data_IF_924977579518
#
_entry.id   IF_924977579518
#
_cell.length_a   1.000
_cell.length_b   1.000
_cell.length_c   1.000
_cell.angle_alpha   90.00
_cell.angle_beta   90.00
_cell.angle_gamma   90.00
#
_symmetry.space_group_name_H-M   'P 1'
#
loop_
_entity.id
_entity.type
_entity.pdbx_description
1 polymer ?
#
# COMPACT_ATOMS: atom_id res chain seq x y z
N UNK A 1 -9.04 -22.53 -13.27
CA UNK A 1 -8.85 -21.36 -13.91
C UNK A 1 -10.01 -20.57 -14.00
N UNK A 2 -10.19 -20.27 -12.47
CA UNK A 2 -11.41 -19.23 -11.72
C UNK A 2 -11.04 -18.37 -11.58
N UNK A 3 -11.72 -17.12 -12.10
CA UNK A 3 -11.31 -15.42 -12.01
C UNK A 3 -11.17 -15.18 -10.96
N UNK A 4 -9.43 -14.26 -10.90
CA UNK A 4 -9.53 -12.85 -10.07
C UNK A 4 -10.11 -11.78 -10.87
N UNK A 5 -11.64 -11.83 -10.57
CA UNK A 5 -12.16 -10.41 -11.47
C UNK A 5 -11.64 -9.04 -10.63
N UNK A 6 -11.01 -8.65 -11.24
CA UNK A 6 -11.04 -7.13 -10.13
C UNK A 6 -11.44 -6.35 -9.90
N UNK A 7 -11.02 -5.72 -8.70
CA UNK A 7 -11.89 -5.03 -7.88
C UNK A 7 -12.54 -3.66 -8.83
N UNK A 8 -11.69 -2.93 -9.84
CA UNK A 8 -12.42 -2.48 -10.68
C UNK A 8 -13.55 -2.45 -11.34
N UNK A 9 -13.18 -4.59 -12.02
CA UNK A 9 -14.26 -4.75 -12.77
C UNK A 9 -15.81 -5.17 -12.01
N UNK A 10 -15.57 -5.43 -10.52
CA UNK A 10 -16.46 -5.46 -9.87
C UNK A 10 -17.38 -4.08 -9.72
N UNK A 11 -16.80 -2.64 -9.55
CA UNK A 11 -17.26 -1.45 -9.34
C UNK A 11 -17.88 -1.07 -11.12
N UNK A 12 -17.47 -1.51 -11.92
CA UNK A 12 -18.22 -1.53 -13.24
C UNK A 12 -19.57 -1.96 -13.31
N UNK A 13 -19.72 -2.93 -12.97
CA UNK A 13 -20.79 -3.96 -13.05
C UNK A 13 -21.42 -3.34 -12.14
N UNK A 14 -21.07 -3.15 -10.97
CA UNK A 14 -21.93 -2.17 -10.11
C UNK A 14 -23.08 -0.96 -10.45
N UNK A 15 -21.58 -0.09 -10.83
CA UNK A 15 -22.09 0.86 -11.74
C UNK A 15 -23.51 0.73 -12.84
N UNK A 16 -23.41 -0.53 -13.47
CA UNK A 16 -24.22 -0.80 -14.87
C UNK A 16 -25.36 -0.89 -14.26
N UNK A 17 -25.53 -1.75 -12.84
CA UNK A 17 -26.21 -2.36 -12.22
C UNK A 17 -27.34 -1.39 -11.80
N UNK A 18 -26.78 -0.30 -10.51
CA UNK A 18 -27.39 1.06 -10.44
C UNK A 18 -28.21 1.75 -11.84
N UNK A 19 -27.33 1.95 -12.91
CA UNK A 19 -28.00 2.55 -14.08
C UNK A 19 -29.01 1.79 -14.72
N UNK A 20 -29.20 0.58 -14.63
CA UNK A 20 -30.30 -0.29 -15.20
C UNK A 20 -31.12 -0.15 -14.06
N UNK A 21 -31.02 -0.20 -13.33
CA UNK A 21 -32.77 0.37 -12.08
C UNK A 21 -32.86 1.68 -12.30
N UNK A 22 -32.15 2.48 -12.58
CA UNK A 22 -32.92 3.64 -12.79
C UNK A 22 -33.45 3.93 -14.32
N UNK A 23 -32.69 3.48 -14.98
CA UNK A 23 -33.83 3.46 -16.81
C UNK A 23 -35.12 2.71 -16.53
N UNK A 24 -34.94 1.70 -15.79
CA UNK A 24 -36.31 1.07 -15.29
C UNK A 24 -36.93 1.95 -15.10
N UNK A 25 -36.82 2.25 -13.36
CA UNK A 25 -37.76 3.66 -12.91
C UNK A 25 -38.25 4.73 -13.74
N UNK A 26 -37.11 5.20 -14.85
CA UNK A 26 -37.51 6.00 -15.95
C UNK A 26 -38.64 5.45 -16.97
N UNK A 27 -38.11 4.86 -17.16
CA UNK A 27 -39.14 3.75 -18.14
C UNK A 27 -40.53 3.38 -17.90
N UNK A 28 -40.73 3.20 -16.49
CA UNK A 28 -41.79 2.96 -15.92
C UNK A 28 -42.89 4.13 -15.31
N UNK A 29 -42.09 4.94 -15.28
CA UNK A 29 -42.73 6.25 -15.29
C UNK A 29 -43.14 7.54 -16.48
N UNK A 30 -42.62 7.07 -17.51
CA UNK A 30 -42.78 7.43 -18.71
C UNK A 30 -44.36 7.53 -19.51
N UNK A 31 -44.66 8.81 -20.05
CA UNK A 31 -46.34 9.01 -20.06
C UNK A 31 -45.76 8.65 -22.03
N UNK A 32 -47.41 8.84 -22.16
CA UNK A 32 -47.93 8.88 -23.74
C UNK A 32 -47.18 10.23 -24.22
N UNK A 33 -45.94 9.98 -25.18
CA UNK A 33 -45.66 10.73 -25.96
C UNK A 33 -44.05 11.20 -25.32
N UNK A 34 -43.54 10.16 -24.42
CA UNK A 34 -42.14 10.70 -23.87
C UNK A 34 -41.43 9.74 -24.52
N UNK A 35 -40.11 10.28 -24.80
CA UNK A 35 -38.93 9.58 -25.41
C UNK A 35 -37.67 10.20 -24.29
N UNK A 36 -36.77 8.77 -24.65
CA UNK A 36 -35.75 9.03 -24.39
C UNK A 36 -34.43 8.43 -25.52
N UNK A 37 -33.54 8.81 -25.69
CA UNK A 37 -32.28 9.12 -26.26
C UNK A 37 -30.98 8.78 -25.51
N UNK A 38 -30.44 7.16 -25.61
CA UNK A 38 -29.28 6.98 -24.93
C UNK A 38 -27.96 6.86 -25.70
N UNK A 39 -27.06 8.13 -26.30
CA UNK A 39 -26.31 7.81 -26.83
C UNK A 39 -24.70 7.70 -26.14
N UNK A 40 -24.18 6.87 -26.49
CA UNK A 40 -22.27 7.15 -26.43
C UNK A 40 -21.76 8.30 -26.56
N UNK A 41 -20.86 8.76 -26.15
CA UNK A 41 -20.20 9.98 -25.68
C UNK A 41 -18.69 9.74 -26.47
N UNK A 42 -19.07 10.07 -27.86
CA UNK A 42 -18.17 9.72 -28.95
C UNK A 42 -17.55 11.48 -29.26
N UNK A 43 -16.08 11.59 -29.02
CA UNK A 43 -15.95 12.44 -30.13
C UNK A 43 -15.46 12.76 -31.74
N UNK A 44 -17.06 12.83 -32.03
CA UNK A 44 -17.21 13.44 -33.25
C UNK A 44 -18.75 13.91 -33.96
N UNK A 45 -18.98 15.15 -33.92
CA UNK A 45 -20.24 15.24 -34.54
C UNK A 45 -20.52 15.50 -35.72
N UNK A 46 -20.41 14.69 -36.44
CA UNK A 46 -20.71 14.83 -37.84
C UNK A 46 -21.15 12.97 -38.68
N UNK A 47 -22.22 12.62 -38.88
CA UNK A 47 -22.95 11.48 -39.33
C UNK A 47 -24.54 11.50 -39.17
N UNK A 48 -25.11 10.64 -39.84
CA UNK A 48 -26.22 9.99 -39.50
C UNK A 48 -26.30 9.54 -38.29
N UNK A 49 -27.54 8.92 -37.85
CA UNK A 49 -27.54 8.22 -36.67
C UNK A 49 -26.72 7.72 -35.84
N UNK A 50 -25.96 8.03 -34.86
CA UNK A 50 -24.81 7.51 -34.53
C UNK A 50 -25.42 6.01 -33.43
N UNK A 51 -24.35 5.23 -33.37
CA UNK A 51 -25.20 4.27 -31.86
C UNK A 51 -25.81 4.64 -30.89
N UNK A 52 -26.75 4.65 -31.09
CA UNK A 52 -28.17 4.58 -29.77
C UNK A 52 -28.87 3.66 -29.21
N UNK A 53 -29.76 3.73 -28.10
CA UNK A 53 -30.76 3.07 -27.50
C UNK A 53 -32.22 4.34 -27.43
N UNK A 54 -32.99 4.04 -27.96
CA UNK A 54 -34.17 4.79 -27.90
C UNK A 54 -35.26 4.22 -26.98
N UNK A 55 -35.95 4.73 -26.91
CA UNK A 55 -37.48 4.93 -25.76
C UNK A 55 -38.27 5.70 -26.30
N UNK A 56 -39.53 5.02 -26.76
CA UNK A 56 -40.74 6.06 -26.94
C UNK A 56 -42.24 5.46 -26.02
N UNK A 57 -42.41 6.09 -25.55
CA UNK A 57 -43.72 6.19 -24.73
C UNK A 57 -44.64 5.79 -25.66
N UNK A 58 -45.69 5.22 -25.88
CA UNK A 58 -47.37 5.26 -26.45
C UNK A 58 -48.41 4.39 -26.01
N UNK A 59 -49.46 5.02 -26.57
CA UNK A 59 -50.59 3.91 -26.25
C UNK A 59 -50.98 3.19 -25.10
N UNK A 60 -51.88 3.59 -24.32
CA UNK A 60 -51.90 2.53 -23.09
C UNK A 60 -50.82 1.86 -22.71
N UNK A 61 -49.90 2.58 -22.23
CA UNK A 61 -48.67 2.24 -21.31
C UNK A 61 -47.82 1.48 -22.38
N UNK A 62 -47.90 1.50 -23.01
CA UNK A 62 -46.92 0.91 -24.01
C UNK A 62 -45.43 1.06 -24.19
N UNK A 63 -44.15 0.85 -24.26
CA UNK A 63 -42.85 1.33 -24.40
C UNK A 63 -42.28 0.63 -25.34
N UNK A 64 -41.88 1.51 -26.49
CA UNK A 64 -41.26 0.59 -27.76
C UNK A 64 -39.41 1.16 -27.15
N UNK A 65 -38.48 0.24 -27.83
CA UNK A 65 -37.44 0.58 -27.30
C UNK A 65 -36.96 0.37 -28.61
N UNK A 66 -35.88 0.96 -29.15
CA UNK A 66 -35.26 0.95 -30.46
C UNK A 66 -33.67 0.92 -29.95
N UNK A 67 -33.18 0.32 -31.08
CA UNK A 67 -31.75 0.30 -31.82
C UNK A 67 -31.51 0.01 -33.33
N UNK A 68 -30.19 1.68 -34.03
CA UNK A 68 -30.13 1.82 -35.00
C UNK A 68 -29.44 0.18 -35.85
N UNK A 69 -30.64 0.10 -37.02
CA UNK A 69 -29.80 -1.23 -37.76
C UNK A 69 -28.64 -0.40 -39.09
N UNK A 70 -28.24 -1.35 -39.82
CA UNK A 70 -26.94 -1.49 -40.69
C UNK A 70 -27.50 -0.46 -41.34
N UNK A 71 -28.79 -0.02 -41.71
CA UNK A 71 -29.20 1.19 -42.85
C UNK A 71 -29.25 2.62 -42.13
N UNK A 72 -28.96 2.72 -40.82
CA UNK A 72 -29.38 4.10 -40.20
C UNK A 72 -27.63 4.70 -39.58
N UNK A 73 -26.45 3.18 -39.80
CA UNK A 73 -25.65 3.38 -39.11
C UNK A 73 -24.59 3.82 -40.14
N UNK A 74 -23.07 4.58 -39.87
CA UNK A 74 -21.98 4.44 -40.95
C UNK A 74 -21.70 3.67 -40.95
N UNK A 75 -20.74 3.45 -42.10
CA UNK A 75 -20.36 2.33 -42.97
C UNK A 75 -19.25 1.85 -41.60
N UNK A 76 -18.44 2.43 -40.65
CA UNK A 76 -17.30 2.52 -40.15
C UNK A 76 -18.16 1.74 -38.53
N UNK A 77 -19.52 1.82 -38.12
CA UNK A 77 -20.01 1.34 -37.38
C UNK A 77 -21.05 0.62 -37.81
N UNK A 78 -20.61 -0.58 -38.63
CA UNK A 78 -21.86 -1.53 -38.72
C UNK A 78 -22.09 -2.51 -37.78
N UNK A 79 -23.06 -2.96 -37.04
CA UNK A 79 -23.19 -4.51 -36.81
C UNK A 79 -23.02 -5.40 -37.26
N UNK A 80 -21.81 -6.03 -36.81
CA UNK A 80 -21.67 -7.29 -37.06
C UNK A 80 -22.47 -8.22 -37.13
N UNK A 81 -22.56 -9.44 -37.74
CA UNK A 81 -23.55 -10.72 -37.72
C UNK A 81 -23.46 -11.23 -36.32
N UNK A 82 -22.47 -10.95 -35.36
CA UNK A 82 -22.64 -11.35 -34.29
C UNK A 82 -23.07 -10.91 -33.33
N UNK A 83 -23.33 -9.20 -33.20
CA UNK A 83 -24.02 -8.54 -33.08
C UNK A 83 -25.60 -8.28 -33.37
N UNK A 84 -25.94 -8.41 -34.92
CA UNK A 84 -27.34 -8.67 -35.38
C UNK A 84 -27.93 -9.99 -34.21
N UNK A 85 -27.29 -11.31 -34.26
CA UNK A 85 -27.39 -12.46 -33.88
C UNK A 85 -28.15 -12.31 -31.89
N UNK A 86 -26.96 -11.43 -31.37
CA UNK A 86 -26.95 -10.96 -29.91
C UNK A 86 -27.93 -10.17 -29.96
N UNK A 87 -28.58 -8.97 -30.55
CA UNK A 87 -30.15 -8.19 -30.25
C UNK A 87 -31.22 -9.16 -30.88
N UNK A 88 -31.16 -10.06 -31.72
CA UNK A 88 -32.07 -10.95 -32.00
C UNK A 88 -32.77 -12.23 -30.76
N UNK A 89 -31.33 -12.58 -30.06
CA UNK A 89 -31.32 -13.28 -29.26
C UNK A 89 -31.83 -13.02 -27.67
N UNK A 90 -31.23 -11.39 -27.31
CA UNK A 90 -32.47 -10.43 -26.24
C UNK A 90 -33.44 -10.46 -26.92
N UNK A 91 -34.31 -10.68 -27.78
CA UNK A 91 -35.43 -10.78 -28.18
C UNK A 91 -36.32 -9.38 -29.42
N UNK A 92 -35.19 -9.06 -30.28
CA UNK A 92 -35.53 -7.17 -30.41
C UNK A 92 -35.55 -8.16 -32.17
N UNK A 93 -36.94 -7.13 -32.46
CA UNK A 93 -37.38 -7.53 -33.59
C UNK A 93 -36.61 -7.02 -34.57
N UNK A 94 -36.17 -7.98 -36.12
CA UNK A 94 -35.26 -6.98 -37.12
C UNK A 94 -36.06 -6.14 -37.46
N UNK A 95 -35.67 -4.83 -38.29
CA UNK A 95 -36.17 -3.68 -39.00
C UNK A 95 -37.37 -4.46 -40.06
N UNK A 96 -38.59 -4.11 -39.73
CA UNK A 96 -40.21 -4.66 -40.64
C UNK A 96 -39.30 -3.51 -42.24
N UNK A 97 -39.32 -2.64 -42.18
CA UNK A 97 -39.30 -1.66 -43.33
C UNK A 97 -37.70 -1.05 -43.67
N UNK A 98 -37.52 -0.10 -44.41
CA UNK A 98 -36.76 0.85 -45.07
C UNK A 98 -37.07 2.02 -43.94
N UNK A 99 -35.65 2.72 -44.24
CA UNK A 99 -35.95 4.10 -43.66
C UNK A 99 -36.70 4.89 -44.40
N UNK A 100 -36.95 4.83 -45.44
CA UNK A 100 -37.86 5.47 -46.50
C UNK A 100 -38.98 5.41 -46.92
N UNK A 101 -39.91 3.75 -46.35
CA UNK A 101 -40.47 2.69 -46.66
C UNK A 101 -41.88 3.74 -45.84
N UNK A 102 -43.14 3.43 -46.30
CA UNK A 102 -43.68 3.97 -45.33
C UNK A 102 -44.14 3.36 -44.23
N UNK A 103 -45.48 4.13 -43.27
CA UNK A 103 -45.33 3.44 -41.86
C UNK A 103 -46.07 2.29 -41.75
N UNK A 104 -45.53 0.89 -41.36
CA UNK A 104 -46.31 -0.14 -40.99
C UNK A 104 -46.85 -0.69 -39.78
N UNK A 105 -46.35 -0.02 -39.06
CA UNK A 105 -46.51 -0.53 -37.07
C UNK A 105 -45.14 -1.16 -37.13
N UNK A 106 -44.64 -1.28 -37.58
CA UNK A 106 -43.29 -1.84 -37.50
C UNK A 106 -41.78 -0.50 -37.12
N UNK A 107 -41.05 -1.08 -37.69
CA UNK A 107 -39.70 0.17 -37.62
C UNK A 107 -38.65 -0.12 -38.74
N UNK A 108 -37.94 0.78 -38.93
CA UNK A 108 -36.95 0.40 -39.74
C UNK A 108 -35.21 0.71 -39.08
N UNK A 109 -35.72 0.62 -37.99
CA UNK A 109 -34.35 0.05 -36.52
C UNK A 109 -34.78 -1.65 -36.26
N UNK A 110 -34.08 -2.10 -35.30
CA UNK A 110 -33.80 -3.10 -34.30
C UNK A 110 -35.12 -2.71 -33.22
N UNK A 111 -36.37 -3.34 -32.79
CA UNK A 111 -37.56 -2.72 -32.02
C UNK A 111 -38.29 -3.66 -31.01
N UNK A 112 -38.41 -3.32 -29.94
CA UNK A 112 -39.20 -4.13 -29.15
C UNK A 112 -40.26 -3.20 -28.79
N UNK A 113 -41.38 -3.83 -28.75
CA UNK A 113 -42.42 -3.08 -27.93
C UNK A 113 -42.87 -4.15 -26.74
N UNK A 114 -42.73 -3.50 -25.16
CA UNK A 114 -43.24 -3.77 -24.01
C UNK A 114 -44.48 -2.75 -23.05
N UNK A 115 -45.26 -3.33 -22.64
CA UNK A 115 -45.69 -2.86 -21.32
C UNK A 115 -45.04 -1.89 -20.57
N UNK A 116 -45.14 -0.64 -19.94
CA UNK A 116 -44.22 -0.28 -19.25
C UNK A 116 -43.81 -0.90 -17.92
N UNK A 117 -44.63 -1.45 -17.33
CA UNK A 117 -44.73 -2.90 -16.35
C UNK A 117 -43.88 -3.61 -16.51
N UNK A 118 -42.75 -3.73 -17.49
CA UNK A 118 -41.52 -4.84 -18.10
C UNK A 118 -40.43 -3.92 -18.28
N UNK A 119 -40.63 -2.55 -17.83
CA UNK A 119 -39.61 -1.65 -17.65
C UNK A 119 -37.98 -1.87 -17.45
N UNK A 120 -37.95 -3.06 -16.31
CA UNK A 120 -36.91 -3.70 -16.16
C UNK A 120 -36.12 -4.33 -17.09
N UNK A 121 -37.14 -5.48 -18.02
CA UNK A 121 -36.72 -5.92 -19.01
C UNK A 121 -36.21 -4.87 -20.12
N UNK A 122 -36.84 -4.11 -20.50
CA UNK A 122 -36.19 -2.99 -21.34
C UNK A 122 -35.02 -2.45 -20.91
N UNK A 123 -34.84 -2.13 -19.45
CA UNK A 123 -33.36 -1.39 -19.25
C UNK A 123 -32.67 -2.89 -19.14
N UNK A 124 -32.63 -3.86 -19.04
CA UNK A 124 -31.68 -4.58 -19.01
C UNK A 124 -31.35 -4.94 -20.66
N UNK A 125 -31.80 -5.04 -21.68
CA UNK A 125 -31.36 -5.22 -22.44
C UNK A 125 -31.48 -4.22 -23.14
N UNK A 126 -31.44 -3.11 -23.16
CA UNK A 126 -31.04 -1.50 -23.46
C UNK A 126 -29.50 -1.81 -22.90
N UNK A 127 -29.34 -1.82 -21.59
CA UNK A 127 -28.20 -2.07 -21.25
C UNK A 127 -27.31 -3.28 -21.51
N UNK A 128 -27.26 -4.14 -22.38
CA UNK A 128 -26.90 -5.43 -23.05
C UNK A 128 -26.32 -4.34 -24.49
N UNK A 129 -27.32 -4.34 -24.80
CA UNK A 129 -27.01 -3.78 -26.08
C UNK A 129 -25.89 -2.10 -25.89
N UNK A 130 -26.04 -1.36 -25.11
CA UNK A 130 -24.69 -0.36 -24.90
C UNK A 130 -23.08 -1.10 -24.69
N UNK A 131 -23.35 -2.17 -23.48
CA UNK A 131 -21.74 -2.71 -23.43
C UNK A 131 -21.65 -3.75 -24.38
N UNK A 132 -22.38 -4.59 -24.97
CA UNK A 132 -21.98 -5.76 -26.10
C UNK A 132 -21.88 -5.31 -27.20
N UNK A 133 -23.22 -4.57 -27.34
CA UNK A 133 -23.02 -4.41 -29.23
C UNK A 133 -22.29 -3.02 -29.41
N UNK A 134 -22.06 -1.57 -28.54
CA UNK A 134 -22.04 -0.56 -28.68
C UNK A 134 -20.52 -0.35 -27.93
N UNK A 135 -20.44 -1.46 -26.89
CA UNK A 135 -18.89 -1.20 -26.40
C UNK A 135 -18.70 -0.19 -25.33
N UNK A 136 -19.52 0.27 -25.01
CA UNK A 136 -19.75 1.42 -24.04
C UNK A 136 -18.90 0.39 -22.10
N UNK A 137 -17.84 1.12 -22.41
CA UNK A 137 -16.99 0.87 -21.17
C UNK A 137 -17.97 0.80 -19.84
N UNK A 138 -18.50 2.03 -19.59
CA UNK A 138 -19.08 2.37 -18.65
C UNK A 138 -19.97 3.69 -18.77
N UNK A 139 -21.18 3.77 -17.89
CA UNK A 139 -22.41 4.50 -18.01
C UNK A 139 -22.42 6.02 -18.03
N UNK A 140 -21.12 6.09 -17.65
CA UNK A 140 -20.96 7.99 -17.67
C UNK A 140 -20.47 8.26 -18.99
N UNK A 141 -20.15 7.18 -19.65
CA UNK A 141 -19.89 7.71 -21.15
C UNK A 141 -21.43 7.77 -22.29
N UNK A 142 -22.24 7.99 -21.58
CA UNK A 142 -23.71 8.18 -22.27
C UNK A 142 -24.03 9.40 -22.03
N UNK A 143 -24.83 10.27 -23.29
CA UNK A 143 -25.57 11.36 -23.42
C UNK A 143 -26.63 10.51 -23.03
N UNK A 144 -27.83 11.82 -22.60
CA UNK A 144 -29.17 10.95 -22.47
C UNK A 144 -29.87 12.54 -22.77
N UNK A 145 -31.38 12.32 -23.75
CA UNK A 145 -31.95 13.13 -24.29
C UNK A 145 -33.04 12.72 -23.76
N UNK A 146 -33.86 13.34 -23.66
CA UNK A 146 -35.27 13.33 -23.25
C UNK A 146 -36.19 14.40 -23.67
N UNK A 147 -37.07 14.03 -24.86
CA UNK A 147 -37.99 14.63 -25.35
C UNK A 147 -39.78 14.15 -24.95
N UNK A 148 -40.70 15.07 -25.56
CA UNK A 148 -42.04 14.46 -25.39
C UNK A 148 -42.86 15.92 -24.27
N UNK A 149 -43.80 15.46 -23.78
CA UNK A 149 -44.70 16.34 -22.99
C UNK A 149 -44.89 16.14 -21.66
N UNK A 150 -44.35 15.22 -21.34
CA UNK A 150 -44.04 14.89 -19.46
C UNK A 150 -42.69 15.28 -18.83
N UNK A 151 -41.92 16.32 -19.45
CA UNK A 151 -39.97 15.59 -19.02
C UNK A 151 -39.93 15.73 -18.13
N UNK A 152 -39.84 14.52 -17.30
CA UNK A 152 -38.98 14.14 -16.03
C UNK A 152 -37.29 14.17 -16.78
N UNK A 153 -36.42 15.05 -16.36
CA UNK A 153 -34.49 14.83 -17.11
C UNK A 153 -34.38 13.72 -16.40
N UNK A 154 -33.68 12.75 -17.60
CA UNK A 154 -33.22 11.39 -16.75
C UNK A 154 -32.15 12.02 -16.63
N UNK A 155 -31.70 12.46 -14.99
CA UNK A 155 -30.35 12.51 -14.81
C UNK A 155 -29.36 11.60 -14.44
N UNK A 156 -28.33 11.24 -15.29
CA UNK A 156 -27.30 10.54 -14.61
C UNK A 156 -27.24 10.37 -13.26
N UNK A 157 -26.21 9.49 -12.33
CA UNK A 157 -25.90 9.61 -11.38
C UNK A 157 -25.15 10.35 -11.12
N UNK A 158 -25.07 11.47 -9.94
CA UNK A 158 -23.26 12.38 -10.20
C UNK A 158 -22.85 11.09 -9.32
N UNK A 159 -21.44 11.25 -9.61
CA UNK A 159 -20.55 10.31 -9.40
C UNK A 159 -20.85 9.75 -8.24
N UNK A 160 -21.02 8.55 -7.91
CA UNK A 160 -21.59 8.10 -6.60
C UNK A 160 -21.00 8.88 -5.40
N UNK A 161 -21.78 9.56 -4.35
CA UNK A 161 -21.81 10.79 -3.25
C UNK A 161 -20.18 9.67 -2.90
N UNK A 162 -19.09 9.80 -3.02
CA UNK A 162 -18.16 9.04 -2.00
C UNK A 162 -18.70 9.32 -0.74
N UNK A 163 -19.16 7.98 -0.41
CA UNK A 163 -18.94 7.64 1.43
C UNK A 163 -18.18 8.39 1.46
N UNK A 164 -18.73 9.46 2.38
CA UNK A 164 -17.23 10.83 2.72
C UNK A 164 -16.66 9.66 3.38
N UNK A 165 -15.06 9.60 3.06
CA UNK A 165 -14.17 8.99 3.76
C UNK A 165 -13.94 9.42 5.42
N UNK A 166 -14.08 8.68 6.08
CA UNK A 166 -14.14 9.01 7.47
C UNK A 166 -12.92 9.92 7.70
N UNK A 167 -13.92 11.11 8.29
CA UNK A 167 -12.80 12.27 8.58
C UNK A 167 -11.79 12.23 7.09
N UNK A 168 -12.49 13.34 6.41
CA UNK A 168 -11.53 13.86 5.02
C UNK A 168 -9.83 14.26 5.70
N UNK A 169 -9.04 13.68 5.79
CA UNK A 169 -7.56 13.80 6.08
C UNK A 169 -7.88 15.43 4.93
N UNK A 170 -6.43 16.13 5.01
CA UNK A 170 -6.38 17.10 3.42
C UNK A 170 -5.65 16.69 2.38
N UNK A 171 -6.19 16.90 1.58
CA UNK A 171 -5.98 16.65 -0.03
C UNK A 171 -4.71 16.22 -0.05
N UNK A 172 -3.79 17.61 0.08
CA UNK A 172 -1.98 17.39 0.12
C UNK A 172 -2.18 18.70 1.14
N UNK A 173 -0.98 18.40 2.15
CA UNK A 173 -0.13 19.81 2.63
C UNK A 173 1.46 20.01 2.62
N UNK A 174 1.29 21.41 2.31
CA UNK A 174 2.80 21.67 2.63
C UNK A 174 2.90 21.60 3.47
N UNK A 175 4.43 20.79 3.71
CA UNK A 175 5.27 20.61 5.03
C UNK A 175 6.38 21.80 5.09
N UNK A 176 6.59 22.03 6.14
CA UNK A 176 7.18 23.29 6.65
C UNK A 176 8.63 23.15 7.69
N UNK A 177 8.95 21.88 7.36
CA UNK A 177 10.50 21.02 8.18
C UNK A 177 9.84 19.83 8.67
N UNK A 178 11.14 18.93 9.12
CA UNK A 178 10.92 17.62 9.88
C UNK A 178 9.88 17.48 10.61
N UNK A 179 9.59 18.68 12.07
CA UNK A 179 8.48 18.11 12.78
C UNK A 179 7.05 18.94 12.38
N UNK A 180 6.74 19.33 11.81
CA UNK A 180 5.32 19.70 10.72
C UNK A 180 4.53 17.94 9.90
N UNK A 181 6.38 17.44 9.18
CA UNK A 181 5.74 16.22 8.99
C UNK A 181 5.53 15.01 9.67
N UNK A 182 6.32 15.15 10.88
CA UNK A 182 5.81 14.26 12.28
C UNK A 182 4.31 14.74 12.96
N UNK A 183 4.06 15.73 13.03
CA UNK A 183 2.40 15.89 13.07
C UNK A 183 1.50 15.44 12.74
N UNK A 184 2.18 15.79 11.29
CA UNK A 184 1.01 15.28 10.42
C UNK A 184 0.79 13.08 9.95
N UNK A 185 2.07 12.79 10.16
CA UNK A 185 2.84 11.32 10.61
C UNK A 185 1.26 10.90 11.40
N UNK A 186 1.69 11.79 12.78
CA UNK A 186 0.78 11.30 13.56
C UNK A 186 -0.60 11.32 13.64
N UNK A 187 -0.92 12.82 13.57
CA UNK A 187 -2.29 12.84 12.97
C UNK A 187 -2.74 12.25 12.26
N UNK A 188 -2.83 11.88 10.74
CA UNK A 188 -2.80 10.54 9.75
C UNK A 188 -3.28 9.53 10.36
N UNK A 189 -2.19 9.05 10.88
CA UNK A 189 -2.21 7.05 12.52
C UNK A 189 -3.27 7.05 13.23
N UNK A 190 -3.18 8.28 13.88
CA UNK A 190 -4.11 9.05 15.07
C UNK A 190 -6.03 8.33 14.39
N UNK A 191 -5.97 8.87 13.49
CA UNK A 191 -7.41 8.89 12.65
C UNK A 191 -7.38 7.36 12.45
N UNK A 192 -6.92 6.60 12.17
CA UNK A 192 -6.90 5.50 11.41
C UNK A 192 -6.42 4.62 12.51
N UNK A 193 -6.27 4.41 13.29
CA UNK A 193 -5.45 3.34 14.31
C UNK A 193 -6.06 3.97 16.06
N UNK A 194 -6.41 5.45 16.14
CA UNK A 194 -6.54 5.60 17.74
C UNK A 194 -5.00 6.20 17.87
N UNK A 195 -5.01 5.11 18.81
CA UNK A 195 -4.50 5.37 20.03
C UNK A 195 -2.60 5.04 18.99
N UNK A 196 -1.89 6.11 19.03
CA UNK A 196 -0.04 6.38 18.12
C UNK A 196 0.57 6.22 19.08
N UNK A 197 1.48 5.12 19.00
CA UNK A 197 2.82 4.80 19.62
C UNK A 197 3.58 6.29 20.01
N UNK A 198 4.33 6.10 20.70
CA UNK A 198 5.27 7.56 20.85
C UNK A 198 6.43 7.51 19.71
N UNK A 199 7.28 8.61 19.20
CA UNK A 199 8.33 8.31 18.64
C UNK A 199 9.14 7.98 19.52
N UNK A 200 10.05 7.26 18.89
CA UNK A 200 11.49 6.70 19.41
C UNK A 200 12.37 7.73 19.61
N UNK A 201 13.77 7.30 20.30
CA UNK A 201 14.80 8.33 20.37
C UNK A 201 15.12 8.61 18.60
N UNK A 202 15.35 7.56 17.69
CA UNK A 202 15.77 7.31 16.25
C UNK A 202 15.26 8.18 15.79
N UNK A 203 13.73 8.45 16.02
CA UNK A 203 12.72 9.84 15.02
C UNK A 203 11.72 8.68 14.23
N UNK A 204 11.17 8.01 14.58
CA UNK A 204 10.66 6.58 13.99
C UNK A 204 9.55 5.98 14.98
N UNK A 205 8.31 5.74 14.14
CA UNK A 205 7.28 5.15 14.92
C UNK A 205 6.63 3.63 14.77
N UNK A 206 6.92 2.91 15.56
CA UNK A 206 6.99 1.42 15.43
C UNK A 206 5.09 1.25 15.73
N UNK A 207 4.91 0.70 14.69
CA UNK A 207 3.47 0.28 14.21
C UNK A 207 3.31 -1.62 14.35
N UNK A 208 2.15 -2.10 15.26
CA UNK A 208 2.60 -3.22 14.74
C UNK A 208 1.66 -3.93 14.11
N UNK A 209 1.49 -4.66 12.50
CA UNK A 209 0.80 -5.10 11.39
C UNK A 209 1.31 -6.97 11.19
N UNK A 210 0.04 -7.45 11.27
CA UNK A 210 0.04 -8.85 11.24
C UNK A 210 1.09 -9.46 11.96
N UNK A 211 1.27 -9.02 13.24
CA UNK A 211 2.67 -9.75 14.35
C UNK A 211 4.35 -9.14 13.78
N UNK A 212 4.19 -7.99 12.78
CA UNK A 212 5.63 -7.90 12.40
C UNK A 212 5.49 -6.26 12.54
N UNK A 213 6.70 -5.97 13.01
CA UNK A 213 7.07 -4.85 13.17
C UNK A 213 7.21 -3.56 12.05
N UNK A 214 6.52 -2.80 12.46
CA UNK A 214 6.35 -1.76 11.10
C UNK A 214 6.79 -0.24 11.55
N UNK A 215 8.00 0.03 10.97
CA UNK A 215 8.56 1.45 11.48
C UNK A 215 8.12 2.26 10.35
N UNK A 216 7.81 4.00 10.51
CA UNK A 216 7.18 4.75 9.99
C UNK A 216 8.30 6.27 10.87
N UNK A 217 9.23 6.64 9.51
CA UNK A 217 9.91 7.77 10.32
C UNK A 217 9.92 8.78 9.18
N UNK A 218 10.67 10.24 9.35
CA UNK A 218 11.09 11.10 8.43
C UNK A 218 12.60 10.30 7.90
N UNK A 219 12.09 10.37 6.12
CA UNK A 219 14.15 10.25 5.75
C UNK A 219 14.60 11.25 5.90
N UNK A 220 15.99 11.22 5.69
CA UNK A 220 17.31 11.61 5.91
C UNK A 220 16.56 12.79 4.71
N UNK A 221 16.70 14.52 5.34
CA UNK A 221 16.93 15.76 3.97
C UNK A 221 15.29 16.01 4.11
N UNK A 222 14.05 15.67 4.97
CA UNK A 222 12.78 15.76 5.03
C UNK A 222 12.40 15.79 3.93
N UNK A 223 12.79 14.70 3.05
CA UNK A 223 12.43 14.89 1.98
C UNK A 223 11.06 13.56 1.52
N UNK A 224 11.09 12.41 2.28
CA UNK A 224 10.50 11.07 2.26
C UNK A 224 9.51 11.27 3.66
N UNK A 225 8.39 10.37 3.63
CA UNK A 225 8.21 9.91 4.86
C UNK A 225 8.71 8.22 4.41
N UNK A 226 9.14 7.76 5.35
CA UNK A 226 9.96 6.11 5.45
C UNK A 226 9.27 5.05 6.51
N UNK A 227 8.55 4.25 5.98
CA UNK A 227 7.95 3.00 5.69
C UNK A 227 9.05 1.84 5.85
N UNK A 228 9.31 0.93 7.37
CA UNK A 228 10.40 0.30 6.90
C UNK A 228 10.19 -0.93 7.80
N UNK A 229 9.84 -2.52 6.91
CA UNK A 229 9.96 -3.23 8.15
C UNK A 229 10.56 -4.68 7.97
N UNK A 230 11.50 -4.59 8.78
CA UNK A 230 12.78 -5.82 8.49
C UNK A 230 11.63 -6.66 8.92
N UNK A 231 11.64 -8.31 7.68
CA UNK A 231 11.29 -9.23 7.75
C UNK A 231 11.25 -10.37 7.67
N UNK A 232 12.98 -10.65 7.38
CA UNK A 232 13.64 -12.01 7.36
C UNK A 232 15.12 -11.90 8.08
N UNK A 233 15.83 -12.56 9.30
CA UNK A 233 17.08 -12.67 9.52
C UNK A 233 18.11 -13.55 9.75
N UNK A 234 19.07 -13.72 9.80
CA UNK A 234 20.21 -15.18 9.82
C UNK A 234 20.45 -15.47 8.25
N UNK A 235 20.56 -14.93 7.20
CA UNK A 235 20.09 -15.24 5.85
C UNK A 235 21.32 -16.28 5.60
N UNK A 236 21.80 -17.43 5.73
CA UNK A 236 22.84 -18.00 5.23
C UNK A 236 22.83 -18.32 3.45
N UNK A 237 21.76 -18.63 2.91
CA UNK A 237 22.03 -18.07 1.38
C UNK A 237 21.75 -17.14 0.59
N UNK A 238 22.69 -16.08 0.81
CA UNK A 238 22.79 -14.75 0.01
C UNK A 238 22.34 -14.55 -1.29
N UNK A 239 22.90 -15.13 -2.26
CA UNK A 239 22.29 -15.65 -3.41
C UNK A 239 21.14 -16.25 -4.07
N UNK A 240 20.50 -17.20 -3.01
CA UNK A 240 19.13 -17.28 -3.49
C UNK A 240 18.39 -16.23 -2.68
N UNK A 241 18.33 -15.93 -1.55
CA UNK A 241 17.69 -14.56 -1.18
C UNK A 241 17.91 -13.25 -2.05
N UNK A 242 19.03 -13.41 -2.98
CA UNK A 242 18.75 -12.13 -3.97
C UNK A 242 18.06 -12.33 -5.17
N UNK A 243 17.84 -13.39 -5.42
CA UNK A 243 16.67 -13.75 -6.38
C UNK A 243 15.10 -13.79 -6.24
N UNK A 244 15.00 -14.05 -5.02
CA UNK A 244 13.71 -14.03 -4.09
C UNK A 244 13.80 -12.53 -3.89
N UNK A 245 14.24 -11.49 -3.05
CA UNK A 245 13.98 -10.49 -3.41
C UNK A 245 13.52 -9.88 -4.64
N UNK A 246 14.47 -9.96 -5.91
CA UNK A 246 14.43 -9.66 -7.35
C UNK A 246 12.85 -10.10 -7.62
N UNK A 247 12.57 -11.21 -7.31
CA UNK A 247 10.89 -11.72 -7.57
C UNK A 247 10.34 -11.03 -6.95
N UNK A 248 10.35 -10.34 -5.53
CA UNK A 248 9.49 -9.61 -4.45
C UNK A 248 9.58 -8.50 -5.10
N UNK A 249 10.43 -7.64 -5.61
CA UNK A 249 10.31 -6.26 -6.15
C UNK A 249 9.49 -6.04 -7.54
N UNK A 250 9.91 -7.26 -8.24
CA UNK A 250 8.78 -7.60 -9.27
C UNK A 250 7.08 -7.96 -9.26
N UNK A 251 7.03 -8.17 -8.04
CA UNK A 251 5.32 -8.66 -7.71
C UNK A 251 4.89 -7.49 -6.91
N UNK A 252 5.52 -6.73 -6.42
CA UNK A 252 5.30 -5.92 -5.74
C UNK A 252 6.07 -4.59 -6.04
N UNK A 253 5.42 -3.83 -7.29
CA UNK A 253 6.07 -2.72 -7.70
C UNK A 253 6.59 -1.36 -6.81
N UNK A 254 5.38 -1.11 -5.73
CA UNK A 254 5.39 0.00 -5.11
C UNK A 254 6.15 -0.68 -3.66
N UNK A 255 6.32 -1.25 -3.11
CA UNK A 255 7.42 -2.06 -2.58
C UNK A 255 9.10 -2.16 -2.50
N UNK A 256 9.89 -1.95 -1.77
CA UNK A 256 11.47 -2.59 -2.10
C UNK A 256 11.25 -3.17 -1.26
N UNK A 257 12.37 -4.31 -1.69
CA UNK A 257 13.06 -5.27 -0.69
C UNK A 257 14.53 -5.38 -0.87
N UNK A 258 14.93 -5.21 0.04
CA UNK A 258 16.18 -5.04 0.36
C UNK A 258 17.06 -6.03 1.56
N UNK A 259 18.30 -6.81 0.92
CA UNK A 259 19.17 -7.40 1.05
C UNK A 259 20.31 -6.76 1.96
N UNK A 260 20.37 -6.60 3.18
CA UNK A 260 21.01 -6.29 3.58
C UNK A 260 22.05 -7.01 4.60
N UNK A 261 23.34 -7.10 4.32
CA UNK A 261 24.13 -8.25 5.34
C UNK A 261 22.95 -9.65 5.37
N UNK A 262 22.75 -9.80 6.38
CA UNK A 262 22.03 -11.14 6.78
C UNK A 262 20.38 -11.00 6.97
N UNK A 263 20.02 -9.61 6.56
CA UNK A 263 18.67 -9.34 6.63
C UNK A 263 18.18 -9.16 5.18
N UNK A 264 16.51 -9.29 5.56
CA UNK A 264 15.96 -8.69 4.22
C UNK A 264 14.78 -8.12 5.16
N UNK A 265 14.89 -6.64 4.75
CA UNK A 265 13.35 -5.65 4.69
C UNK A 265 12.71 -5.76 3.71
N UNK A 266 11.48 -4.66 4.17
CA UNK A 266 10.43 -4.41 2.70
C UNK A 266 10.56 -2.53 3.31
N UNK A 267 10.88 -1.85 2.36
CA UNK A 267 10.72 -0.58 2.66
C UNK A 267 9.96 -0.05 1.17
N UNK A 268 9.48 1.19 2.40
CA UNK A 268 8.31 2.29 1.32
C UNK A 268 8.65 3.95 1.03
N UNK A 269 8.77 4.35 0.45
CA UNK A 269 9.43 6.03 0.52
C UNK A 269 8.55 6.72 0.01
N UNK A 270 7.82 7.57 0.63
CA UNK A 270 6.80 8.58 0.16
C UNK A 270 7.45 9.95 0.41
N UNK A 271 6.91 10.69 -1.00
CA UNK A 271 7.57 12.27 -0.64
C UNK A 271 6.68 12.38 -0.06
N UNK A 272 7.65 13.49 1.13
CA UNK A 272 7.14 13.93 2.06
C UNK A 272 6.75 15.28 2.02
N UNK A 273 6.31 16.30 0.46
CA UNK A 273 6.19 17.42 0.30
C UNK A 273 5.91 17.42 -1.38
N UNK A 274 4.55 18.13 -1.36
CA UNK A 274 3.47 17.97 -0.45
C UNK A 274 3.09 16.61 0.20
N UNK A 275 3.08 16.44 1.42
CA UNK A 275 2.61 15.44 2.15
C UNK A 275 0.65 15.20 2.01
N UNK A 276 0.99 13.64 1.31
CA UNK A 276 -0.73 13.35 1.11
C UNK A 276 -0.87 12.11 2.57
N UNK A 277 -1.58 12.46 3.30
CA UNK A 277 -1.95 11.68 3.96
C UNK A 277 -2.97 9.93 3.95
N UNK A 278 -3.56 10.35 3.20
CA UNK A 278 -4.08 9.38 2.22
C UNK A 278 -3.10 8.33 1.49
N UNK A 279 -1.43 8.85 1.01
CA UNK A 279 -0.81 7.87 0.19
C UNK A 279 0.00 7.43 1.40
N UNK A 280 0.03 7.89 2.78
CA UNK A 280 0.70 7.01 3.90
C UNK A 280 -0.39 5.98 4.01
N UNK A 281 -1.35 6.11 4.51
CA UNK A 281 -2.10 5.14 4.42
C UNK A 281 -2.76 3.70 3.25
N UNK A 282 -2.67 4.56 2.35
CA UNK A 282 -2.47 3.53 1.57
C UNK A 282 -1.18 2.23 1.11
N UNK A 283 -0.13 2.69 1.41
CA UNK A 283 0.99 2.47 1.67
C UNK A 283 1.27 1.61 3.01
N UNK A 284 0.68 2.01 3.88
CA UNK A 284 0.15 0.67 5.39
C UNK A 284 -0.14 -0.12 4.98
N UNK A 285 -1.75 0.08 4.13
CA UNK A 285 -2.65 -1.14 3.98
C UNK A 285 -1.43 -2.21 2.91
N UNK A 286 -1.02 -1.92 1.58
CA UNK A 286 -0.16 -2.52 0.87
C UNK A 286 0.99 -3.04 1.45
N UNK A 287 1.83 -2.49 2.67
CA UNK A 287 2.61 -3.34 3.91
C UNK A 287 1.93 -4.08 4.41
N UNK A 288 0.52 -4.03 4.94
CA UNK A 288 -0.01 -4.80 5.58
C UNK A 288 -0.53 -6.47 4.67
N UNK A 289 -1.14 -6.06 3.41
CA UNK A 289 -1.56 -7.02 2.60
C UNK A 289 0.12 -8.14 2.42
N UNK A 290 0.91 -7.59 2.50
CA UNK A 290 2.14 -7.85 2.09
C UNK A 290 2.39 -8.97 3.27
N UNK A 291 1.99 -8.05 4.63
CA UNK A 291 3.07 -9.24 5.78
C UNK A 291 1.89 -10.02 6.13
N UNK A 292 0.30 -9.96 5.98
CA UNK A 292 -0.90 -10.65 6.06
C UNK A 292 -0.83 -11.94 5.18
N UNK A 293 0.41 -12.26 3.93
CA UNK A 293 0.45 -13.13 3.05
C UNK A 293 1.55 -14.09 3.64
N UNK A 294 2.37 -13.90 4.41
CA UNK A 294 3.81 -14.17 4.99
C UNK A 294 3.03 -15.73 5.12
N UNK A 295 3.91 -16.90 5.15
CA UNK A 295 3.66 -18.03 5.88
C UNK A 295 5.15 -18.67 6.46
N UNK A 296 4.82 -19.29 7.32
CA UNK A 296 6.04 -19.91 7.83
C UNK A 296 7.29 -20.53 6.36
N UNK A 297 7.00 -20.85 5.97
CA UNK A 297 8.23 -21.32 4.78
C UNK A 297 8.66 -19.99 3.89
N UNK A 298 8.19 -18.58 4.24
CA UNK A 298 8.80 -18.04 3.44
C UNK A 298 10.15 -17.48 4.39
N UNK A 299 10.36 -17.35 5.26
CA UNK A 299 11.86 -17.41 5.75
C UNK A 299 13.12 -18.99 5.40
N UNK A 300 12.41 -19.81 5.02
CA UNK A 300 13.07 -21.08 4.84
C UNK A 300 13.23 -20.72 3.07
N UNK A 301 12.28 -19.85 2.42
CA UNK A 301 12.82 -19.73 0.94
C UNK A 301 13.92 -19.05 0.69
N UNK A 302 13.95 -18.02 1.39
CA UNK A 302 15.18 -16.51 1.59
C UNK A 302 16.08 -17.20 2.41
N UNK A 303 16.48 -18.84 3.02
CA UNK A 303 17.43 -19.44 3.74
C UNK A 303 17.98 -18.67 4.89
N UNK A 304 16.69 -17.97 5.79
CA UNK A 304 17.12 -17.80 7.05
C UNK A 304 15.29 -17.82 7.66
N UNK A 305 14.94 -16.98 8.94
CA UNK A 305 13.90 -16.96 10.19
C UNK A 305 13.03 -15.73 9.61
N UNK A 306 11.84 -16.42 9.86
CA UNK A 306 11.01 -14.56 9.91
C UNK A 306 10.92 -14.08 11.05
N UNK A 307 11.05 -12.93 10.95
CA UNK A 307 11.26 -12.11 12.19
C UNK A 307 10.22 -11.25 12.30
N UNK A 308 9.49 -12.32 12.99
CA UNK A 308 7.79 -12.42 14.21
C UNK A 308 8.30 -11.05 14.99
N UNK A 309 7.74 -10.46 16.38
CA UNK A 309 7.53 -10.20 17.42
C UNK A 309 8.48 -10.77 18.44
N UNK A 310 8.57 -12.14 18.23
CA UNK A 310 9.34 -12.56 19.08
C UNK A 310 10.70 -12.67 18.67
N UNK A 311 10.95 -12.51 17.58
CA UNK A 311 12.36 -12.22 17.46
C UNK A 311 13.15 -10.99 16.58
N UNK A 312 11.99 -10.05 16.90
CA UNK A 312 11.88 -8.46 16.90
C UNK A 312 11.78 -8.42 18.24
N UNK A 313 12.32 -9.02 19.32
CA UNK A 313 12.31 -8.09 20.59
C UNK A 313 13.63 -7.15 21.05
N UNK A 314 13.02 -6.04 20.45
CA UNK A 314 13.26 -4.83 20.74
C UNK A 314 12.73 -4.34 22.20
N UNK A 315 11.72 -5.26 22.52
CA UNK A 315 10.54 -4.48 23.59
C UNK A 315 10.84 -6.54 24.21
N UNK A 316 10.81 -5.95 24.89
CA UNK A 316 10.84 -8.03 26.15
C UNK A 316 9.81 -8.42 26.12
N UNK A 317 9.42 -9.66 26.00
CA UNK A 317 8.26 -10.53 26.36
C UNK A 317 7.15 -9.70 27.21
N UNK A 318 5.41 -9.58 27.09
CA UNK A 318 4.92 -8.85 28.05
C UNK A 318 5.71 -9.67 29.90
N UNK A 319 5.51 -9.08 30.83
CA UNK A 319 6.11 -9.19 31.87
C UNK A 319 5.55 -10.55 32.87
N UNK A 320 4.43 -10.83 31.80
CA UNK A 320 3.88 -12.52 32.49
C UNK A 320 4.18 -13.58 31.66
N UNK A 321 4.32 -13.69 30.82
CA UNK A 321 4.86 -15.35 29.66
C UNK A 321 6.50 -15.54 30.01
N UNK A 322 7.34 -14.53 30.42
CA UNK A 322 8.60 -14.72 31.03
C UNK A 322 8.85 -14.78 32.26
N UNK A 323 9.22 -15.24 33.57
CA UNK A 323 9.35 -15.34 34.51
C UNK A 323 10.20 -13.82 34.46
N UNK A 324 9.55 -12.51 35.27
CA UNK A 324 9.82 -11.44 35.24
C UNK A 324 11.51 -11.51 35.51
N UNK A 325 12.21 -10.51 34.76
CA UNK A 325 13.65 -10.70 35.18
C UNK A 325 14.02 -9.87 36.62
N UNK A 326 14.49 -11.25 37.42
CA UNK A 326 14.51 -11.47 38.82
C UNK A 326 16.10 -11.07 39.55
N UNK A 327 16.06 -10.48 40.27
CA UNK A 327 17.03 -10.01 41.03
C UNK A 327 18.45 -12.16 41.13
N UNK A 328 17.34 -12.79 40.99
CA UNK A 328 17.88 -14.16 40.46
C UNK A 328 18.65 -14.18 38.89
N UNK A 329 17.87 -13.51 38.36
CA UNK A 329 18.00 -13.56 36.62
C UNK A 329 19.63 -13.14 36.44
N UNK A 330 19.85 -12.05 37.65
CA UNK A 330 21.71 -11.46 37.34
C UNK A 330 22.29 -12.32 37.28
N UNK A 331 22.50 -13.56 37.88
CA UNK A 331 23.32 -14.58 38.16
C UNK A 331 23.67 -15.57 36.82
N UNK A 332 22.58 -15.20 35.94
CA UNK A 332 22.35 -16.16 34.61
C UNK A 332 23.19 -15.14 32.96
N UNK A 333 23.68 -13.79 33.58
CA UNK A 333 24.51 -13.03 32.93
C UNK A 333 25.53 -13.63 32.21
N UNK A 334 26.55 -13.70 31.56
CA UNK A 334 27.53 -13.70 31.04
C UNK A 334 28.79 -13.27 31.76
N UNK A 335 29.53 -14.17 32.08
CA UNK A 335 30.33 -14.03 33.12
C UNK A 335 31.48 -12.72 33.11
N UNK A 336 31.56 -12.39 31.43
CA UNK A 336 32.81 -11.25 30.83
C UNK A 336 31.86 -9.96 31.05
N UNK A 337 30.36 -9.58 31.12
CA UNK A 337 29.14 -8.88 31.46
C UNK A 337 29.42 -8.91 33.36
N UNK A 338 29.07 -9.93 33.69
CA UNK A 338 28.77 -9.67 35.42
C UNK A 338 30.60 -9.40 35.58
N UNK A 339 31.64 -9.22 35.13
CA UNK A 339 33.00 -9.09 34.93
C UNK A 339 33.41 -7.50 35.28
N UNK A 340 32.47 -7.00 34.04
CA UNK A 340 32.36 -5.41 33.69
C UNK A 340 31.65 -5.06 34.71
N UNK A 341 30.83 -5.20 35.23
CA UNK A 341 29.93 -4.54 36.25
C UNK A 341 30.30 -4.78 37.37
N UNK A 342 31.50 -5.67 37.75
CA UNK A 342 31.99 -5.84 38.90
C UNK A 342 33.08 -4.75 39.36
N UNK A 343 33.80 -4.05 37.74
CA UNK A 343 34.28 -2.86 37.96
C UNK A 343 33.40 -1.67 38.12
N UNK A 344 32.41 -1.70 38.97
CA UNK A 344 31.32 -0.34 38.96
C UNK A 344 30.51 -1.03 40.30
N UNK A 345 31.52 -1.71 40.86
CA UNK A 345 30.70 -1.90 42.33
C UNK A 345 30.96 -0.88 43.34
N UNK A 346 30.20 -0.20 44.24
CA UNK A 346 31.15 0.82 45.38
C UNK A 346 30.72 2.33 44.53
N UNK A 347 30.10 2.62 43.20
CA UNK A 347 30.75 3.51 42.30
C UNK A 347 32.22 3.72 42.05
N UNK A 348 33.05 3.47 41.66
CA UNK A 348 34.21 3.64 41.83
C UNK A 348 34.91 2.95 40.12
N UNK A 349 35.59 3.44 39.37
CA UNK A 349 36.22 3.42 38.25
C UNK A 349 35.46 3.58 36.79
N UNK A 350 36.20 4.55 35.97
CA UNK A 350 36.00 4.68 34.80
C UNK A 350 36.82 3.36 34.24
N UNK A 351 36.07 2.84 33.43
CA UNK A 351 36.94 1.51 32.73
C UNK A 351 37.20 2.33 31.33
N UNK A 352 38.59 2.18 30.89
CA UNK A 352 38.88 2.92 29.92
C UNK A 352 38.56 2.09 28.64
N UNK A 353 37.20 3.07 27.55
CA UNK A 353 36.83 2.11 26.50
C UNK A 353 37.21 0.95 25.98
N UNK A 354 38.72 1.43 25.80
CA UNK A 354 39.43 -0.23 24.82
C UNK A 354 39.54 -1.09 25.72
N UNK A 355 39.41 -1.06 27.23
CA UNK A 355 39.26 -1.93 27.62
C UNK A 355 37.95 -3.18 27.70
N UNK A 356 36.96 -2.02 27.82
CA UNK A 356 35.95 -2.80 27.92
C UNK A 356 35.33 -3.62 26.02
N UNK A 357 35.61 -2.22 25.25
CA UNK A 357 35.67 -3.05 23.81
C UNK A 357 36.43 -4.86 23.89
N UNK A 358 37.41 -5.00 24.19
CA UNK A 358 39.08 -5.64 24.64
C UNK A 358 37.37 -7.29 25.17
N UNK A 359 37.13 -6.68 26.15
CA UNK A 359 36.20 -7.66 26.93
C UNK A 359 34.76 -8.06 26.02
N UNK A 360 34.51 -7.44 24.98
CA UNK A 360 33.84 -7.87 23.70
C UNK A 360 34.40 -8.03 23.01
N UNK A 361 35.28 -8.56 22.81
CA UNK A 361 36.07 -9.34 21.84
C UNK A 361 35.95 -8.14 20.32
N UNK A 362 36.47 -7.26 20.88
CA UNK A 362 36.30 -5.76 19.97
C UNK A 362 35.44 -6.20 18.75
N UNK A 363 34.05 -6.84 19.14
CA UNK A 363 32.80 -7.03 17.98
C UNK A 363 31.79 -5.59 18.23
N UNK A 364 31.39 -5.23 17.76
CA UNK A 364 29.90 -3.78 17.85
C UNK A 364 28.88 -4.72 18.19
N UNK A 365 28.57 -5.83 17.90
CA UNK A 365 27.25 -6.67 18.19
C UNK A 365 27.69 -7.09 19.43
N UNK A 366 28.73 -7.42 19.76
CA UNK A 366 28.59 -7.80 21.18
C UNK A 366 28.83 -7.32 22.68
N UNK A 367 28.80 -5.67 21.69
CA UNK A 367 28.74 -4.47 22.71
C UNK A 367 27.49 -4.43 23.02
N UNK A 368 26.79 -4.21 21.71
CA UNK A 368 25.58 -4.14 21.93
C UNK A 368 24.35 -4.83 22.55
N UNK A 369 25.09 -6.24 22.71
CA UNK A 369 24.12 -7.68 23.01
C UNK A 369 24.33 -7.20 24.51
N UNK A 370 25.60 -6.50 24.99
CA UNK A 370 25.86 -6.17 26.50
C UNK A 370 25.14 -5.14 27.14
N UNK A 371 25.26 -4.24 26.50
CA UNK A 371 24.59 -3.02 26.42
C UNK A 371 22.82 -3.24 26.72
N UNK A 372 22.17 -4.60 25.52
CA UNK A 372 21.23 -4.70 25.86
C UNK A 372 20.43 -5.14 27.29
N UNK A 373 21.41 -6.07 27.56
CA UNK A 373 21.33 -6.66 29.14
C UNK A 373 21.64 -6.03 30.35
N UNK A 374 22.20 -5.07 29.99
CA UNK A 374 22.70 -4.30 31.08
C UNK A 374 21.88 -3.14 31.36
N UNK A 375 21.06 -2.47 29.80
CA UNK A 375 20.00 -1.73 30.34
C UNK A 375 18.67 -2.21 31.06
N UNK A 376 18.59 -4.02 30.55
CA UNK A 376 17.09 -4.63 31.31
C UNK A 376 17.42 -5.06 32.75
N UNK A 377 18.82 -5.15 33.17
CA UNK A 377 18.99 -5.42 34.57
C UNK A 377 18.91 -3.86 35.15
N UNK A 378 19.35 -2.76 34.46
CA UNK A 378 19.07 -1.61 35.39
C UNK A 378 17.97 -0.75 35.31
N UNK A 379 16.64 -1.24 34.36
CA UNK A 379 15.44 -0.60 34.74
C UNK A 379 14.86 -1.63 35.74
N UNK A 380 14.94 -2.97 35.95
CA UNK A 380 14.61 -3.76 36.97
C UNK A 380 14.82 -3.55 38.04
N UNK A 381 16.02 -2.89 38.47
CA UNK A 381 16.85 -2.81 39.69
C UNK A 381 15.80 -1.38 40.34
N UNK A 382 15.69 -0.60 38.95
CA UNK A 382 15.11 1.06 39.59
C UNK A 382 13.67 0.46 40.24
N UNK A 383 12.76 -0.12 39.05
CA UNK A 383 11.82 -1.17 39.58
C UNK A 383 11.74 -1.20 40.83
N UNK A 384 12.40 -2.00 41.22
CA UNK A 384 12.52 -2.69 42.45
C UNK A 384 12.65 -1.86 43.60
N UNK A 385 13.95 -1.13 43.55
CA UNK A 385 13.47 0.01 44.26
C UNK A 385 12.52 1.43 44.95
N UNK A 386 11.82 1.03 43.37
CA UNK A 386 10.58 1.81 43.84
C UNK A 386 9.65 0.87 44.20
N UNK A 387 9.06 -0.23 44.03
CA UNK A 387 8.92 -1.10 44.85
C UNK A 387 8.90 -0.91 46.31
N UNK A 388 9.94 -1.48 46.80
CA UNK A 388 10.76 -1.29 48.25
C UNK A 388 10.43 0.42 49.05
N UNK A 389 10.97 1.09 48.17
CA UNK A 389 10.21 2.28 48.19
C UNK A 389 8.73 2.18 48.89
N UNK A 390 8.36 2.31 47.82
CA UNK A 390 6.64 2.16 48.19
C UNK A 390 5.92 1.34 49.64
N UNK A 391 6.91 0.07 49.87
CA UNK A 391 7.01 -0.69 51.11
C UNK A 391 7.46 -0.14 52.38
N UNK A 392 8.09 1.34 51.84
CA UNK A 392 8.64 1.56 53.42
C UNK A 392 10.08 0.91 53.70
N UNK A 393 10.74 -0.33 53.05
CA UNK A 393 11.74 -1.06 53.10
C UNK A 393 13.05 -0.09 53.00
N UNK A 394 13.88 1.17 53.92
CA UNK A 394 14.64 2.06 53.26
C UNK A 394 16.10 1.48 53.14
N UNK A 395 16.03 0.39 53.82
CA UNK A 395 17.51 -0.64 53.43
C UNK A 395 17.80 -1.57 52.14
N UNK A 396 16.50 -1.70 51.69
CA UNK A 396 16.28 -2.28 50.60
C UNK A 396 16.22 -1.45 49.70
N UNK A 397 15.53 -0.92 49.84
CA UNK A 397 16.01 0.54 49.16
C UNK A 397 17.04 1.04 48.48
N UNK A 398 18.04 1.68 49.51
CA UNK A 398 19.13 1.75 49.12
C UNK A 398 19.80 0.90 48.50
N UNK A 399 19.71 -0.68 48.74
CA UNK A 399 20.27 -1.85 48.47
C UNK A 399 20.25 -1.77 46.95
N UNK A 400 18.77 -1.69 46.37
CA UNK A 400 18.26 -1.38 44.64
C UNK A 400 18.77 -0.62 43.76
N UNK A 401 18.85 0.62 45.22
CA UNK A 401 19.46 1.94 44.28
C UNK A 401 20.92 1.84 43.84
N UNK A 402 21.67 1.33 44.69
CA UNK A 402 23.47 0.83 44.31
C UNK A 402 23.32 -0.05 43.43
N UNK A 403 22.61 -1.47 43.00
CA UNK A 403 22.62 -1.80 42.15
C UNK A 403 21.99 -1.48 40.95
N UNK A 404 21.05 -0.67 40.37
CA UNK A 404 20.92 0.02 39.65
C UNK A 404 21.79 1.30 38.72
N UNK A 405 22.89 1.56 40.30
CA UNK A 405 24.05 2.69 39.61
C UNK A 405 25.03 2.01 38.89
N UNK A 406 25.55 0.46 39.56
CA UNK A 406 26.28 -0.45 38.65
C UNK A 406 25.93 -1.09 37.50
N UNK A 407 24.82 -0.84 37.37
CA UNK A 407 24.35 -1.16 35.71
C UNK A 407 23.98 -0.06 34.82
N UNK A 408 23.82 1.39 35.56
CA UNK A 408 23.56 2.52 34.73
C UNK A 408 25.43 3.03 34.31
N UNK A 409 26.14 2.75 35.09
CA UNK A 409 27.86 2.95 35.60
C UNK A 409 28.30 1.91 34.34
N UNK A 410 27.90 0.27 33.62
CA UNK A 410 27.96 -0.28 32.87
C UNK A 410 27.51 0.02 31.46
N UNK A 411 26.24 0.47 31.75
CA UNK A 411 25.62 1.19 30.30
C UNK A 411 27.01 2.08 29.43
N UNK A 412 27.32 2.98 30.62
CA UNK A 412 27.55 4.26 30.36
C UNK A 412 29.26 3.59 29.49
N UNK A 413 29.66 2.89 30.39
CA UNK A 413 31.15 2.01 29.94
C UNK A 413 31.00 1.34 28.38
N UNK A 414 29.97 0.50 28.24
CA UNK A 414 29.58 -0.03 26.98
C UNK A 414 29.10 1.15 25.82
N UNK A 415 28.49 2.10 25.98
CA UNK A 415 28.22 3.15 25.01
C UNK A 415 29.65 3.95 24.81
N UNK A 416 30.55 3.69 25.83
CA UNK A 416 31.63 4.62 25.43
C UNK A 416 32.82 3.96 24.40
N UNK A 417 32.75 2.28 24.69
CA UNK A 417 33.19 1.26 23.76
C UNK A 417 32.71 1.28 22.43
N UNK A 418 31.76 1.29 22.35
CA UNK A 418 30.74 1.25 21.72
C UNK A 418 31.03 2.86 20.21
N UNK A 419 31.27 3.90 21.01
CA UNK A 419 31.45 4.97 20.52
C UNK A 419 33.08 5.00 19.85
N UNK A 420 34.19 4.18 20.24
CA UNK A 420 35.07 3.97 19.94
C UNK A 420 35.18 3.02 18.61
N UNK A 421 34.57 1.78 18.62
CA UNK A 421 34.52 0.90 17.84
C UNK A 421 34.22 1.72 16.32
N UNK A 422 32.81 2.01 16.62
CA UNK A 422 31.93 2.73 15.59
C UNK A 422 31.88 4.75 15.72
N UNK A 423 32.61 5.12 15.66
CA UNK A 423 32.64 6.67 15.42
C UNK A 423 31.66 7.19 14.91
N UNK A 424 30.75 8.13 14.89
CA UNK A 424 29.64 8.81 14.37
C UNK A 424 30.33 9.47 13.10
N UNK A 425 29.56 9.14 12.13
CA UNK A 425 29.52 10.06 11.00
C UNK A 425 30.15 11.52 10.96
N UNK A 426 31.36 11.93 11.03
CA UNK A 426 31.84 13.05 11.00
C UNK A 426 32.95 13.79 11.89
N UNK A 427 33.44 12.62 12.51
CA UNK A 427 35.01 13.00 13.76
C UNK A 427 35.81 12.32 12.74
N UNK A 428 36.26 13.02 11.83
CA UNK A 428 38.02 13.06 11.06
C UNK A 428 38.78 13.51 12.27
N UNK A 429 39.32 12.32 13.05
CA UNK A 429 40.34 12.50 14.00
C UNK A 429 41.72 11.44 12.59
N UNK A 430 42.42 12.50 12.31
CA UNK A 430 43.75 12.94 11.39
C UNK A 430 44.19 10.82 11.07
N UNK A 431 43.42 10.53 9.90
CA UNK A 431 44.22 9.17 9.45
C UNK A 431 45.32 9.34 9.29
N UNK A 432 46.46 8.85 9.84
CA UNK A 432 48.15 8.16 9.61
C UNK A 432 47.93 8.02 7.72
N UNK A 433 48.72 8.66 6.93
CA UNK A 433 48.63 8.17 5.56
C UNK A 433 49.23 6.49 5.50
N UNK A 434 47.99 6.04 4.93
CA UNK A 434 48.07 4.62 4.51
C UNK A 434 48.44 5.24 3.16
N UNK A 435 49.38 4.37 2.33
CA UNK A 435 49.57 4.57 1.22
C UNK A 435 48.66 4.16 -0.04
N UNK A 436 48.11 5.27 -0.60
CA UNK A 436 46.76 4.64 -1.69
C UNK A 436 47.63 3.96 -2.64
N UNK A 437 46.76 2.39 -2.58
CA UNK A 437 46.67 1.69 -3.77
C UNK A 437 46.00 2.27 -5.02
N UNK A 438 46.69 2.42 -6.24
CA UNK A 438 45.76 3.02 -7.19
C UNK A 438 44.50 2.42 -7.23
N UNK A 439 43.93 3.08 -8.27
CA UNK A 439 42.60 2.85 -8.12
C UNK A 439 42.24 1.83 -9.21
N UNK A 440 41.46 1.17 -9.40
CA UNK A 440 41.11 -0.37 -10.10
C UNK A 440 40.69 0.73 -11.79
N UNK A 441 41.41 0.30 -12.41
CA UNK A 441 41.45 0.55 -13.99
C UNK A 441 40.17 0.41 -13.90
N UNK A 442 39.18 1.74 -14.83
CA UNK A 442 37.94 1.43 -15.36
C UNK A 442 38.18 1.03 -16.56
N UNK A 443 37.38 -0.04 -16.60
CA UNK A 443 37.35 -0.37 -18.31
C UNK A 443 36.88 0.16 -18.94
N UNK A 444 37.48 0.97 -20.09
CA UNK A 444 37.01 1.54 -21.30
C UNK A 444 36.63 0.79 -21.72
N UNK A 445 34.85 0.97 -22.16
CA UNK A 445 34.16 0.56 -23.10
C UNK A 445 34.20 1.71 -24.28
N UNK A 446 34.83 1.24 -25.32
CA UNK A 446 34.98 1.83 -26.83
C UNK A 446 36.01 2.80 -27.19
N UNK A 447 36.92 2.42 -26.93
CA UNK A 447 38.40 2.95 -27.39
C UNK A 447 38.41 2.93 -29.15
N UNK A 448 38.01 3.13 -29.71
CA UNK A 448 37.76 3.33 -31.21
C UNK A 448 36.23 3.11 -31.97
N UNK A 449 36.28 4.50 -32.65
CA UNK A 449 34.99 5.02 -33.57
C UNK A 449 34.97 4.36 -34.83
N UNK A 450 35.74 3.37 -35.46
CA UNK A 450 36.14 2.92 -36.88
C UNK A 450 36.06 1.78 -36.78
N UNK A 451 35.24 1.07 -35.08
CA UNK A 451 35.38 -0.40 -35.57
C UNK A 451 33.81 -0.68 -35.84
N UNK A 452 34.15 -2.05 -36.56
CA UNK A 452 32.25 -2.12 -37.21
C UNK A 452 32.08 -3.02 -36.02
N UNK A 453 30.58 -2.66 -35.73
CA UNK A 453 29.60 -3.24 -34.76
C UNK A 453 29.21 -4.81 -35.65
N UNK A 454 29.04 -5.57 -34.48
CA UNK A 454 27.99 -6.69 -34.99
C UNK A 454 26.83 -6.67 -35.49
N UNK A 455 26.18 -5.48 -35.72
CA UNK A 455 24.88 -5.04 -36.16
C UNK A 455 25.27 -4.46 -37.88
N UNK A 456 26.44 -4.33 -38.15
CA UNK A 456 26.71 -3.58 -40.18
C UNK A 456 26.64 -4.61 -40.78
N UNK A 457 26.17 -6.10 -40.62
CA UNK A 457 26.40 -7.51 -41.47
C UNK A 457 25.22 -7.46 -41.63
N UNK A 458 24.12 -7.09 -41.61
CA UNK A 458 22.28 -7.05 -42.24
C UNK A 458 21.50 -5.95 -43.06
N UNK A 459 22.83 -5.25 -43.73
CA UNK A 459 22.21 -4.72 -44.95
C UNK A 459 22.87 -5.17 -46.40
N UNK A 460 22.79 -6.13 -46.58
CA UNK A 460 22.44 -6.43 -48.37
C UNK A 460 21.24 -6.97 -48.97
#
# INVERSE_FOLDING_TARGET
MTDTESRFDRDVDRSWNEFRARLADHVAAMSDGDGLVLEPLVEEDTGPAGPCVQFYAWGEGQVRCEVPSNAHLDPDRRLGPGDEALLAELGWRAPSRGPDDPEDGGSPAYWMDRPAAWADQLAAVAVTALRRVWGVPHPLFLRTDTFGTGRADFELPPPAEEIPPQAALPLAVQTAGEEHVRELIESTLRERIGDVPLWDEDGDLALRVAGMVVFVGVGPHERTVDVFAPIVHQITGRTRAAEVVADLNRRWPHLKFVLVEDRVAVAAHLPASPFVPAHLLVTLDLVAQFLEGLDEGFGTRLGGELLHEIDHDGVPPPADELPPWTAESEADLPLTLLALRDFHLDGQVAVEPRTVARMADDEPDQLLRFLRMSVDAQVCWQAEAMGRAAAGDGAGTARAEAKAQEWESTCRSLTAAMRLLVPPAGTTGKRRRRRRSSPPEQIELFENPDEPTLFDELSD
#
